data_IF_518254610137
#
_entry.id   IF_518254610137
#
_cell.length_a   1.000
_cell.length_b   1.000
_cell.length_c   1.000
_cell.angle_alpha   90.00
_cell.angle_beta   90.00
_cell.angle_gamma   90.00
#
_symmetry.space_group_name_H-M   'P 1'
#
loop_
_entity.id
_entity.type
_entity.pdbx_description
1 polymer ?
#
# COMPACT_ATOMS: atom_id res chain seq x y z
N UNK A 1 -2.16 12.96 -14.92
CA UNK A 1 -2.43 12.03 -14.44
C UNK A 1 -2.41 10.81 -14.09
N UNK A 2 -2.09 10.62 -13.54
CA UNK A 2 -1.97 8.82 -13.62
C UNK A 2 -3.73 8.40 -13.10
N UNK A 3 -4.05 7.25 -13.68
CA UNK A 3 -5.47 6.39 -13.01
C UNK A 3 -4.81 5.49 -11.91
N UNK A 4 -4.56 6.21 -10.75
CA UNK A 4 -4.16 5.32 -9.54
C UNK A 4 -6.08 5.15 -8.37
N UNK A 5 -5.78 4.64 -7.95
CA UNK A 5 -6.98 3.82 -7.17
C UNK A 5 -6.23 3.56 -5.61
N UNK A 6 -7.11 4.28 -5.09
CA UNK A 6 -6.55 4.55 -3.66
C UNK A 6 -7.37 3.28 -2.61
N UNK A 7 -7.01 2.28 -1.85
CA UNK A 7 -7.51 1.61 -1.59
C UNK A 7 -7.04 1.70 0.28
N UNK A 8 -6.86 2.67 0.45
CA UNK A 8 -6.68 3.07 2.11
C UNK A 8 -7.87 4.03 2.85
N UNK A 9 -7.81 4.51 3.68
CA UNK A 9 -8.41 5.00 4.32
C UNK A 9 -8.62 6.26 4.73
N UNK A 10 -7.84 6.79 4.01
CA UNK A 10 -7.33 8.48 4.16
C UNK A 10 -6.68 8.81 2.47
N UNK A 11 -6.91 10.30 2.33
CA UNK A 11 -6.09 10.92 1.49
C UNK A 11 -4.98 10.54 1.36
N UNK A 12 -4.35 10.40 0.10
CA UNK A 12 -2.93 10.16 -0.67
C UNK A 12 -2.81 11.35 -1.11
N UNK A 13 -1.38 12.13 -1.06
CA UNK A 13 -0.58 13.08 -1.42
C UNK A 13 0.06 12.66 -2.51
N UNK A 14 -0.04 12.68 -3.94
CA UNK A 14 1.00 12.38 -5.03
C UNK A 14 1.72 13.70 -5.40
N UNK A 15 3.06 13.28 -6.10
CA UNK A 15 3.81 14.56 -7.00
C UNK A 15 3.78 13.55 -7.98
N UNK A 16 3.64 13.97 -9.18
CA UNK A 16 4.24 13.78 -10.40
C UNK A 16 5.60 14.75 -10.50
N UNK A 17 6.67 13.68 -10.52
CA UNK A 17 8.24 14.31 -10.38
C UNK A 17 8.15 15.04 -11.81
N UNK A 18 7.70 14.98 -12.95
CA UNK A 18 8.06 15.61 -14.29
C UNK A 18 7.97 16.61 -14.39
N UNK A 19 6.51 17.19 -13.49
CA UNK A 19 5.85 18.65 -13.78
C UNK A 19 6.08 19.13 -12.61
N UNK A 20 6.46 18.32 -11.47
CA UNK A 20 5.72 19.11 -10.05
C UNK A 20 4.82 19.39 -9.46
N UNK A 21 3.76 18.96 -10.45
CA UNK A 21 2.33 19.00 -9.71
C UNK A 21 1.96 18.29 -8.61
N UNK A 22 1.54 18.75 -7.54
CA UNK A 22 0.96 18.21 -6.44
C UNK A 22 -0.22 17.70 -6.22
N UNK A 23 -1.25 16.76 -6.38
CA UNK A 23 -2.68 16.32 -6.32
C UNK A 23 -2.86 15.07 -5.21
N UNK A 24 -4.27 15.46 -4.40
CA UNK A 24 -4.56 14.60 -3.84
C UNK A 24 -5.41 12.90 -4.41
N UNK A 25 -5.01 11.81 -4.44
CA UNK A 25 -5.92 10.82 -4.27
C UNK A 25 -6.93 10.17 -3.53
N UNK A 26 -8.29 10.88 -3.26
CA UNK A 26 -8.92 10.43 -2.29
C UNK A 26 -9.36 8.77 -2.05
N UNK A 27 -9.91 8.58 -0.68
CA UNK A 27 -9.97 6.52 -1.19
C UNK A 27 -11.16 6.31 -1.94
N UNK A 28 -10.89 5.60 -2.41
CA UNK A 28 -12.01 4.72 -3.39
C UNK A 28 -13.43 4.18 -3.41
N UNK A 29 -13.22 4.23 -1.81
CA UNK A 29 -14.48 3.34 -0.72
C UNK A 29 -14.38 2.08 -0.64
N UNK A 30 -13.35 0.98 -1.61
CA UNK A 30 -13.20 0.19 -0.78
C UNK A 30 -11.41 -0.16 -0.61
N UNK A 31 -12.17 -0.81 0.63
CA UNK A 31 -10.79 -0.88 1.96
C UNK A 31 -9.69 -2.31 1.39
N UNK A 32 -8.71 -2.39 1.05
CA UNK A 32 -8.03 -3.11 0.71
C UNK A 32 -7.36 -3.59 1.83
N UNK A 33 -7.37 -4.80 2.98
CA UNK A 33 -6.79 -5.68 3.81
C UNK A 33 -6.35 -6.74 4.49
N UNK A 34 -5.30 -6.64 4.97
CA UNK A 34 -4.85 -8.68 5.14
C UNK A 34 -5.21 -8.84 6.39
N UNK A 35 -4.91 -10.20 6.65
CA UNK A 35 -4.45 -11.01 8.02
C UNK A 35 -3.33 -11.25 7.91
N UNK A 36 -2.90 -10.70 9.72
CA UNK A 36 -1.56 -10.63 9.83
C UNK A 36 -1.50 -11.98 11.08
N UNK A 37 -0.45 -12.75 10.40
CA UNK A 37 -0.58 -13.77 11.59
C UNK A 37 0.94 -13.87 12.23
N UNK A 38 1.15 -14.62 13.23
CA UNK A 38 2.75 -14.45 13.82
C UNK A 38 3.33 -16.23 13.58
N UNK A 39 4.58 -16.06 12.95
CA UNK A 39 5.44 -17.44 12.70
C UNK A 39 6.52 -17.17 13.78
N UNK A 40 6.39 -18.04 14.96
CA UNK A 40 7.69 -18.22 15.75
C UNK A 40 9.13 -18.01 15.04
N UNK A 41 9.89 -17.25 15.32
CA UNK A 41 10.88 -17.87 14.34
C UNK A 41 12.43 -17.95 15.54
N UNK A 42 12.48 -17.72 16.68
CA UNK A 42 13.36 -18.13 17.70
C UNK A 42 13.32 -17.74 18.70
N UNK A 43 14.31 -17.37 19.47
CA UNK A 43 14.18 -16.68 20.85
C UNK A 43 15.41 -15.64 21.17
N UNK A 44 15.59 -14.70 21.79
CA UNK A 44 16.29 -13.97 21.46
C UNK A 44 16.98 -13.79 22.84
N UNK A 45 18.62 -14.08 22.91
CA UNK A 45 19.35 -14.34 24.35
C UNK A 45 18.78 -13.98 25.39
N UNK A 46 18.50 -13.02 25.54
CA UNK A 46 17.60 -12.48 27.11
C UNK A 46 15.76 -12.84 27.16
N UNK A 47 15.33 -13.79 26.62
CA UNK A 47 14.77 -14.99 26.96
C UNK A 47 13.59 -14.48 25.63
N UNK A 48 13.36 -13.22 25.10
CA UNK A 48 12.22 -12.68 24.39
C UNK A 48 11.89 -13.43 23.46
N UNK A 49 10.34 -14.11 22.64
CA UNK A 49 10.01 -14.71 21.74
C UNK A 49 10.33 -14.15 20.12
N UNK A 50 10.60 -14.39 19.43
CA UNK A 50 11.06 -13.69 17.98
C UNK A 50 10.00 -13.77 16.99
N UNK A 51 8.92 -13.36 16.51
CA UNK A 51 8.18 -13.35 15.69
C UNK A 51 8.21 -12.62 14.35
N UNK A 52 7.88 -13.39 12.84
CA UNK A 52 7.88 -12.92 12.03
C UNK A 52 6.13 -12.78 11.41
N UNK A 53 5.90 -11.96 11.32
CA UNK A 53 4.74 -11.14 10.58
C UNK A 53 4.37 -11.86 9.34
N UNK A 54 3.17 -12.82 8.87
CA UNK A 54 3.29 -13.19 7.56
C UNK A 54 1.77 -12.20 7.19
N UNK A 55 1.21 -11.49 6.53
CA UNK A 55 0.19 -11.01 6.09
C UNK A 55 -0.06 -11.88 4.90
N UNK A 56 -1.60 -12.35 4.96
CA UNK A 56 -2.32 -13.47 3.96
C UNK A 56 -3.40 -12.63 3.27
N UNK A 57 -3.66 -12.35 2.12
CA UNK A 57 -4.85 -12.45 1.85
C UNK A 57 -6.24 -13.09 2.11
N UNK A 58 -7.42 -12.58 2.29
CA UNK A 58 -7.97 -13.33 2.57
C UNK A 58 -9.29 -13.24 1.43
N UNK A 59 -10.50 -13.94 1.62
CA UNK A 59 -11.32 -14.33 0.37
C UNK A 59 -12.23 -13.08 -0.02
N UNK A 60 -12.39 -12.59 0.84
CA UNK A 60 -13.31 -11.43 0.85
C UNK A 60 -12.79 -9.89 0.32
N UNK A 61 -11.37 -9.50 0.78
CA UNK A 61 -10.52 -8.66 0.00
C UNK A 61 -9.77 -9.26 -1.32
N UNK A 62 -9.69 -10.12 -1.52
CA UNK A 62 -9.57 -10.85 -2.77
C UNK A 62 -10.77 -10.69 -3.79
N UNK A 63 -11.88 -11.33 -3.37
CA UNK A 63 -13.25 -10.53 -4.05
C UNK A 63 -13.23 -9.17 -4.68
N UNK A 64 -13.22 -8.11 -3.54
CA UNK A 64 -13.10 -6.74 -3.66
C UNK A 64 -12.14 -6.38 -4.44
N UNK A 65 -11.42 -7.13 -4.57
CA UNK A 65 -9.89 -6.49 -5.17
C UNK A 65 -10.21 -6.86 -6.76
N UNK A 66 -10.70 -8.46 -7.06
CA UNK A 66 -10.86 -8.59 -8.41
C UNK A 66 -12.15 -7.77 -8.69
N UNK A 67 -12.91 -7.64 -8.36
CA UNK A 67 -14.17 -6.67 -8.77
C UNK A 67 -13.57 -5.41 -9.21
N UNK A 68 -12.50 -4.31 -8.31
CA UNK A 68 -12.28 -3.01 -8.49
C UNK A 68 -10.90 -3.65 -10.15
N UNK A 69 -10.30 -4.21 -9.63
CA UNK A 69 -9.59 -4.78 -11.36
C UNK A 69 -10.61 -4.82 -12.47
N UNK A 70 -11.49 -5.48 -12.38
CA UNK A 70 -12.37 -5.60 -13.07
C UNK A 70 -13.29 -4.10 -13.89
N UNK A 71 -13.27 -3.35 -12.89
CA UNK A 71 -14.03 -2.10 -12.79
C UNK A 71 -13.05 -0.98 -13.52
N UNK A 72 -11.77 -0.87 -13.28
CA UNK A 72 -10.91 -0.21 -13.90
C UNK A 72 -10.03 -0.91 -14.57
N UNK A 73 -10.20 -1.01 -16.10
CA UNK A 73 -8.91 -2.14 -16.32
C UNK A 73 -7.65 -0.85 -16.35
N UNK A 74 -6.30 -1.46 -16.25
CA UNK A 74 -5.08 -0.95 -16.23
C UNK A 74 -4.82 0.16 -15.05
N UNK A 75 -6.01 0.30 -14.01
CA UNK A 75 -5.55 1.03 -12.84
C UNK A 75 -4.74 0.73 -11.83
N UNK A 76 -3.54 1.41 -11.77
CA UNK A 76 -2.33 1.59 -10.33
C UNK A 76 -3.44 1.38 -9.16
N UNK A 77 -3.63 0.19 -8.71
CA UNK A 77 -4.07 0.27 -7.32
C UNK A 77 -3.33 0.04 -6.21
N UNK A 78 -3.20 1.23 -5.46
CA UNK A 78 -2.18 1.37 -4.29
C UNK A 78 -2.89 1.27 -3.28
N UNK A 79 -2.37 0.99 -2.00
CA UNK A 79 -2.75 0.62 -0.61
C UNK A 79 -1.72 0.44 0.30
N UNK A 80 -2.02 -0.19 1.64
CA UNK A 80 -0.70 -0.19 2.66
C UNK A 80 0.00 -1.15 2.63
N UNK A 81 1.75 -1.23 3.20
CA UNK A 81 2.33 -2.05 2.70
C UNK A 81 1.85 -3.40 3.05
N UNK A 82 1.20 -3.73 4.33
CA UNK A 82 0.68 -4.96 4.34
C UNK A 82 -0.47 -5.20 3.40
N UNK A 83 -1.32 -4.48 2.81
CA UNK A 83 -2.39 -4.93 1.62
C UNK A 83 -1.14 -5.65 0.35
N UNK A 84 -0.18 -4.53 0.32
CA UNK A 84 0.78 -4.41 -0.79
C UNK A 84 1.59 -6.02 -0.55
N UNK A 85 1.70 -6.64 0.70
CA UNK A 85 2.60 -7.64 0.91
C UNK A 85 1.53 -9.08 0.73
N UNK A 86 0.49 -8.94 1.02
CA UNK A 86 -0.92 -9.76 1.13
C UNK A 86 -1.26 -9.83 -0.55
N UNK A 87 -1.38 -9.15 -1.20
CA UNK A 87 -1.70 -8.53 -2.58
C UNK A 87 -0.64 -8.95 -3.92
N UNK A 88 0.76 -9.61 -3.56
CA UNK A 88 1.98 -9.49 -4.47
C UNK A 88 1.30 -9.02 -6.04
N UNK A 89 1.76 -7.70 -6.76
CA UNK A 89 1.89 -7.26 -7.75
C UNK A 89 0.17 -6.85 -8.10
N UNK A 90 -0.27 -6.73 -6.95
CA UNK A 90 -1.88 -6.86 -7.54
C UNK A 90 -2.14 -5.40 -6.84
N UNK A 91 -1.83 -4.77 -5.89
CA UNK A 91 -1.78 -3.57 -5.17
C UNK A 91 -0.82 -3.10 -4.66
N UNK A 92 0.05 -1.92 -4.67
CA UNK A 92 1.42 -1.73 -4.69
C UNK A 92 1.37 -0.83 -3.65
N UNK A 93 2.57 -0.80 -2.89
CA UNK A 93 2.96 0.28 -1.85
C UNK A 93 3.96 1.67 -2.78
N UNK A 94 3.25 2.74 -1.93
CA UNK A 94 3.72 4.11 -2.32
C UNK A 94 5.23 4.13 -2.12
N UNK A 95 6.09 4.91 -2.87
CA UNK A 95 7.27 5.48 -2.53
C UNK A 95 7.25 7.34 -2.29
N UNK A 96 7.65 7.01 -1.11
CA UNK A 96 8.13 8.81 -1.32
C UNK A 96 8.23 9.38 -2.49
N UNK A 97 8.24 10.68 -2.49
CA UNK A 97 8.90 11.77 -3.21
C UNK A 97 10.05 11.97 -2.72
N UNK A 98 11.31 12.54 -3.50
CA UNK A 98 12.80 12.64 -2.88
C UNK A 98 12.23 14.46 -2.13
N UNK A 99 13.23 13.58 -0.76
CA UNK A 99 12.74 15.08 0.16
C UNK A 99 11.66 14.40 1.09
N UNK A 100 10.88 13.69 1.04
CA UNK A 100 9.35 13.48 1.99
C UNK A 100 9.60 11.43 2.65
N UNK A 101 10.68 11.43 2.72
CA UNK A 101 10.62 9.77 3.30
C UNK A 101 10.75 9.94 4.79
N UNK A 102 11.48 10.80 5.13
CA UNK A 102 10.95 10.89 6.89
C UNK A 102 10.53 12.29 7.70
N UNK A 103 9.15 12.31 7.19
CA UNK A 103 8.34 13.63 7.62
C UNK A 103 7.31 13.23 7.93
N UNK A 104 6.58 14.31 9.12
CA UNK A 104 4.90 13.94 9.49
C UNK A 104 4.19 13.57 8.15
N UNK A 105 3.19 12.68 8.93
CA UNK A 105 2.48 11.70 7.77
C UNK A 105 1.23 13.04 7.12
N UNK A 106 1.31 14.11 7.67
CA UNK A 106 0.30 15.13 6.72
C UNK A 106 0.67 15.79 6.17
N UNK A 107 2.36 16.10 6.17
CA UNK A 107 2.89 16.50 5.44
C UNK A 107 3.80 15.18 3.98
N UNK A 108 3.49 14.14 4.13
CA UNK A 108 3.80 13.39 2.99
C UNK A 108 3.33 13.37 1.44
N UNK A 109 4.38 12.92 0.98
CA UNK A 109 4.07 13.22 -0.72
C UNK A 109 4.62 11.93 -1.02
N UNK A 110 3.87 11.26 -1.69
CA UNK A 110 4.57 10.21 -2.38
C UNK A 110 4.70 10.39 -4.27
N UNK A 111 5.38 9.60 -4.70
CA UNK A 111 5.99 9.72 -5.94
C UNK A 111 4.70 8.99 -6.88
N UNK A 112 4.03 9.60 -8.33
CA UNK A 112 2.97 9.00 -8.39
C UNK A 112 3.85 7.65 -10.03
N UNK A 113 5.32 7.56 -10.08
CA UNK A 113 6.05 6.86 -11.24
C UNK A 113 6.34 6.04 -11.06
N UNK A 114 6.56 5.59 -8.99
CA UNK A 114 7.64 4.25 -8.91
C UNK A 114 6.53 3.59 -8.00
N UNK A 115 6.64 2.88 -7.73
CA UNK A 115 6.05 1.68 -6.85
C UNK A 115 7.16 0.57 -6.30
N UNK A 116 6.67 0.33 -4.79
CA UNK A 116 7.13 -0.98 -4.29
C UNK A 116 6.26 -2.04 -4.80
N UNK A 117 6.90 -3.48 -4.91
CA UNK A 117 5.86 -4.66 -4.75
C UNK A 117 6.77 -5.93 -4.43
N UNK A 118 5.91 -6.48 -3.64
CA UNK A 118 6.58 -7.81 -2.82
C UNK A 118 6.21 -9.05 -3.86
#
# INVERSE_FOLDING_TARGET
>A
MKNIINTTPHDITMTDLATGEVYSVPPCGTIINATATDEVVGTHPAGATLVRVRFSADEKNSAALAALEAAHPGAIIVGSLIAAQAFPGRVLAMVAAPGFERVPPAEKRMRDDRFTIF
#
